data_IF_232523275645
#
_entry.id   IF_232523275645
#
_cell.length_a   1.000
_cell.length_b   1.000
_cell.length_c   1.000
_cell.angle_alpha   90.00
_cell.angle_beta   90.00
_cell.angle_gamma   90.00
#
_symmetry.space_group_name_H-M   'P 1'
#
loop_
_entity.id
_entity.type
_entity.pdbx_description
1 polymer ?
#
# COMPACT_ATOMS: atom_id res chain seq x y z
N UNK A 1 -25.38 -34.13 26.70
CA UNK A 1 -26.47 -33.71 26.25
C UNK A 1 -26.89 -32.04 26.45
N UNK A 2 -26.59 -31.72 24.95
CA UNK A 2 -26.99 -29.75 24.77
C UNK A 2 -27.08 -30.00 23.27
N UNK A 3 -27.79 -30.00 22.24
CA UNK A 3 -27.45 -30.02 20.91
C UNK A 3 -28.13 -27.78 21.00
N UNK A 4 -27.24 -27.54 20.39
CA UNK A 4 -27.20 -25.96 19.76
C UNK A 4 -26.64 -25.75 18.46
N UNK A 5 -27.74 -26.16 17.63
CA UNK A 5 -28.31 -25.61 16.06
C UNK A 5 -27.55 -24.86 15.40
N UNK A 6 -27.12 -25.26 14.07
CA UNK A 6 -26.67 -24.53 13.06
C UNK A 6 -27.20 -23.62 12.53
N UNK A 7 -26.07 -22.69 12.61
CA UNK A 7 -26.50 -21.40 11.74
C UNK A 7 -26.50 -21.54 10.37
N UNK A 8 -27.57 -21.59 9.87
CA UNK A 8 -27.63 -21.44 8.25
C UNK A 8 -27.25 -20.40 7.89
N UNK A 9 -26.05 -20.63 7.01
CA UNK A 9 -26.09 -19.31 5.71
C UNK A 9 -26.83 -19.44 5.08
N UNK A 10 -27.88 -18.08 5.26
CA UNK A 10 -28.95 -17.67 4.41
C UNK A 10 -27.90 -17.07 2.96
N UNK A 11 -27.94 -17.86 2.23
CA UNK A 11 -27.23 -17.66 0.88
C UNK A 11 -28.74 -17.75 0.36
N UNK A 12 -28.81 -16.21 -0.19
CA UNK A 12 -29.95 -15.79 -1.11
C UNK A 12 -29.48 -16.10 -2.96
N UNK A 13 -29.97 -17.74 -2.61
CA UNK A 13 -29.61 -18.02 -4.00
C UNK A 13 -30.85 -17.60 -4.56
N UNK A 14 -30.25 -16.49 -5.73
CA UNK A 14 -31.09 -15.31 -6.72
C UNK A 14 -31.64 -16.67 -7.70
N UNK A 15 -32.42 -17.28 -7.88
CA UNK A 15 -33.00 -18.48 -8.78
C UNK A 15 -32.87 -17.88 -9.93
N UNK A 16 -31.99 -17.78 -10.56
CA UNK A 16 -31.97 -17.51 -12.03
C UNK A 16 -32.62 -18.56 -12.79
N UNK A 17 -34.26 -18.77 -12.93
CA UNK A 17 -34.49 -19.40 -13.78
C UNK A 17 -34.42 -19.43 -15.66
N UNK A 18 -33.31 -20.29 -15.73
CA UNK A 18 -32.49 -20.25 -17.59
C UNK A 18 -33.72 -21.32 -17.94
N UNK A 19 -33.81 -20.73 -18.45
CA UNK A 19 -35.31 -21.42 -19.48
C UNK A 19 -34.50 -21.79 -20.52
N UNK A 20 -33.68 -22.88 -20.47
CA UNK A 20 -33.04 -23.35 -21.95
C UNK A 20 -33.69 -24.30 -22.98
N UNK A 21 -34.02 -22.93 -23.76
CA UNK A 21 -34.80 -23.40 -25.36
C UNK A 21 -33.60 -24.02 -25.57
N UNK A 22 -33.71 -25.49 -25.97
CA UNK A 22 -33.17 -26.05 -27.00
C UNK A 22 -32.83 -25.22 -28.07
N UNK A 23 -31.37 -24.63 -28.25
CA UNK A 23 -31.00 -24.35 -29.66
C UNK A 23 -30.56 -25.05 -30.55
N UNK A 24 -31.63 -25.76 -31.63
CA UNK A 24 -31.28 -25.92 -32.67
C UNK A 24 -29.94 -25.29 -33.52
N UNK A 25 -28.77 -25.71 -33.22
CA UNK A 25 -27.75 -25.13 -34.51
C UNK A 25 -28.23 -25.32 -35.80
N UNK A 26 -28.27 -24.14 -36.09
CA UNK A 26 -29.05 -23.93 -37.37
C UNK A 26 -27.62 -23.19 -37.91
N UNK A 27 -26.61 -23.28 -38.49
CA UNK A 27 -25.36 -22.04 -39.03
C UNK A 27 -26.29 -20.88 -39.67
N UNK A 28 -26.82 -19.68 -39.53
CA UNK A 28 -27.56 -19.20 -40.51
C UNK A 28 -26.15 -17.98 -40.90
N UNK A 29 -26.54 -17.71 -41.84
CA UNK A 29 -26.05 -17.10 -43.17
C UNK A 29 -26.95 -15.61 -43.22
N UNK A 30 -27.11 -14.94 -42.65
CA UNK A 30 -27.84 -13.66 -42.64
C UNK A 30 -27.21 -12.35 -42.59
N UNK A 31 -27.75 -10.98 -43.38
CA UNK A 31 -27.42 -9.79 -43.27
C UNK A 31 -28.11 -8.56 -42.56
N UNK A 32 -27.72 -7.82 -41.70
CA UNK A 32 -28.07 -6.92 -41.27
C UNK A 32 -28.58 -5.63 -42.35
N UNK A 33 -29.08 -4.82 -41.39
CA UNK A 33 -30.44 -3.82 -42.47
C UNK A 33 -28.82 -2.98 -43.52
N UNK A 34 -28.05 -2.75 -42.55
CA UNK A 34 -27.17 -1.40 -43.14
C UNK A 34 -26.29 -2.45 -44.02
N UNK A 35 -26.17 -3.80 -43.96
CA UNK A 35 -25.39 -4.55 -45.38
C UNK A 35 -24.47 -5.57 -44.72
N UNK A 36 -24.00 -5.39 -43.26
CA UNK A 36 -23.21 -6.61 -42.79
C UNK A 36 -23.68 -7.62 -43.04
N UNK A 37 -22.96 -8.53 -43.40
CA UNK A 37 -23.23 -9.79 -43.60
C UNK A 37 -22.25 -10.75 -43.01
N UNK A 38 -23.42 -11.76 -41.61
CA UNK A 38 -22.26 -12.83 -40.87
C UNK A 38 -23.01 -14.32 -41.59
N UNK A 39 -21.49 -14.67 -41.72
CA UNK A 39 -21.93 -15.54 -42.50
C UNK A 39 -21.67 -17.13 -41.87
N UNK A 40 -22.05 -18.37 -41.57
CA UNK A 40 -22.09 -19.47 -40.70
C UNK A 40 -22.00 -19.16 -39.30
N UNK A 41 -22.86 -18.30 -39.25
CA UNK A 41 -23.49 -17.51 -37.86
C UNK A 41 -24.18 -18.41 -37.01
N UNK A 42 -23.49 -19.06 -35.91
CA UNK A 42 -24.38 -19.91 -35.32
C UNK A 42 -25.07 -19.15 -34.10
N UNK A 43 -26.18 -19.22 -33.57
CA UNK A 43 -26.72 -18.09 -32.71
C UNK A 43 -26.37 -19.17 -31.57
N UNK A 44 -25.67 -18.43 -30.42
CA UNK A 44 -25.88 -19.58 -29.19
C UNK A 44 -26.28 -18.51 -28.04
N UNK A 45 -26.92 -17.45 -27.79
CA UNK A 45 -27.73 -17.04 -27.15
C UNK A 45 -28.82 -15.62 -27.79
N UNK A 46 -30.08 -15.97 -27.47
CA UNK A 46 -31.08 -14.86 -27.91
C UNK A 46 -31.38 -14.02 -26.46
N UNK A 47 -30.98 -12.84 -26.82
CA UNK A 47 -31.10 -11.67 -25.60
C UNK A 47 -32.41 -10.81 -26.14
N UNK A 48 -33.17 -10.29 -25.19
CA UNK A 48 -34.18 -9.28 -25.26
C UNK A 48 -33.88 -8.25 -26.12
N UNK A 49 -32.82 -7.67 -26.63
CA UNK A 49 -31.89 -6.58 -27.43
C UNK A 49 -31.19 -7.36 -28.65
N UNK A 50 -31.23 -8.36 -28.58
CA UNK A 50 -30.08 -8.84 -29.76
C UNK A 50 -29.74 -10.72 -29.67
N UNK A 51 -29.18 -10.57 -31.05
CA UNK A 51 -28.77 -12.23 -30.98
C UNK A 51 -26.95 -12.08 -30.88
N UNK A 52 -26.89 -13.04 -29.97
CA UNK A 52 -25.38 -13.77 -30.12
C UNK A 52 -24.85 -14.47 -30.33
N UNK A 53 -24.18 -14.58 -31.61
CA UNK A 53 -23.57 -15.42 -32.84
C UNK A 53 -22.15 -15.74 -32.26
N UNK A 54 -22.06 -17.00 -33.14
CA UNK A 54 -20.44 -17.72 -32.94
C UNK A 54 -20.28 -17.72 -34.07
N UNK A 55 -19.46 -16.98 -34.56
CA UNK A 55 -18.84 -17.35 -36.22
C UNK A 55 -17.24 -17.41 -36.34
N UNK A 56 -16.49 -18.14 -37.21
CA UNK A 56 -15.42 -17.92 -37.49
C UNK A 56 -14.13 -16.95 -36.92
N UNK A 57 -14.21 -15.83 -37.05
CA UNK A 57 -14.45 -14.46 -36.64
C UNK A 57 -14.63 -14.63 -34.56
N UNK A 58 -15.37 -15.07 -34.16
CA UNK A 58 -15.29 -14.75 -32.47
C UNK A 58 -17.15 -14.72 -32.49
N UNK A 59 -17.24 -14.40 -31.39
CA UNK A 59 -18.56 -14.12 -30.52
C UNK A 59 -18.92 -12.51 -30.97
N UNK A 60 -19.98 -12.18 -31.49
CA UNK A 60 -20.33 -11.11 -31.30
C UNK A 60 -21.76 -10.93 -31.08
N UNK A 61 -22.30 -9.77 -30.31
CA UNK A 61 -24.17 -9.50 -30.22
C UNK A 61 -24.12 -9.04 -30.97
N UNK A 62 -25.59 -9.12 -32.05
CA UNK A 62 -25.76 -7.77 -33.10
C UNK A 62 -27.35 -7.44 -32.53
N UNK A 63 -27.73 -6.25 -32.40
CA UNK A 63 -28.85 -5.81 -32.25
C UNK A 63 -29.80 -6.34 -32.68
N UNK A 64 -31.32 -6.59 -32.34
CA UNK A 64 -32.17 -6.41 -33.13
C UNK A 64 -32.88 -5.79 -33.84
N UNK A 65 -32.70 -4.32 -33.53
CA UNK A 65 -32.65 -3.66 -34.31
C UNK A 65 -32.04 -3.53 -35.84
N UNK A 66 -30.92 -4.52 -35.77
CA UNK A 66 -30.49 -4.23 -36.94
C UNK A 66 -30.42 -5.34 -38.07
N UNK A 67 -31.26 -6.13 -37.34
CA UNK A 67 -31.58 -7.55 -38.31
C UNK A 67 -32.97 -7.49 -39.64
N UNK A 68 -33.14 -8.22 -40.15
CA UNK A 68 -34.64 -8.04 -41.13
C UNK A 68 -35.72 -8.68 -40.14
N UNK A 69 -36.42 -7.90 -40.54
CA UNK A 69 -38.22 -8.18 -39.88
C UNK A 69 -38.31 -9.47 -39.96
N UNK A 70 -37.94 -10.49 -40.83
CA UNK A 70 -38.64 -11.64 -40.77
C UNK A 70 -37.42 -12.51 -39.36
N UNK A 71 -36.26 -11.70 -39.34
CA UNK A 71 -35.63 -12.60 -38.19
C UNK A 71 -36.16 -11.46 -36.77
N UNK A 72 -36.36 -10.70 -36.74
CA UNK A 72 -37.15 -9.97 -35.82
C UNK A 72 -38.21 -10.57 -35.31
N UNK A 73 -39.17 -10.90 -36.49
CA UNK A 73 -40.46 -11.85 -36.19
C UNK A 73 -40.09 -13.20 -35.56
N UNK A 74 -39.23 -13.95 -35.92
CA UNK A 74 -38.90 -15.52 -35.71
C UNK A 74 -38.61 -15.23 -34.54
N UNK A 75 -37.41 -14.48 -33.99
CA UNK A 75 -38.00 -14.49 -32.42
C UNK A 75 -38.14 -13.75 -31.58
N UNK A 76 -39.45 -13.04 -32.13
CA UNK A 76 -40.29 -12.68 -30.96
C UNK A 76 -39.53 -11.26 -30.59
N UNK A 77 -39.19 -10.52 -31.29
CA UNK A 77 -38.39 -9.06 -30.96
C UNK A 77 -39.40 -8.14 -30.04
N UNK A 78 -39.64 -7.81 -29.00
CA UNK A 78 -40.23 -7.05 -28.45
C UNK A 78 -39.47 -5.31 -27.91
N UNK A 79 -39.76 -4.37 -29.08
CA UNK A 79 -38.72 -2.79 -28.86
C UNK A 79 -39.12 -2.53 -27.56
N UNK A 80 -40.10 -2.92 -26.52
CA UNK A 80 -40.10 -2.37 -24.76
C UNK A 80 -38.85 -3.35 -24.22
N UNK A 81 -38.88 -4.19 -24.17
CA UNK A 81 -38.78 -5.57 -23.52
C UNK A 81 -36.66 -5.13 -24.04
N UNK A 82 -36.67 -5.07 -25.20
CA UNK A 82 -35.15 -4.72 -25.15
C UNK A 82 -34.88 -3.54 -25.14
N UNK A 83 -35.41 -2.41 -24.74
CA UNK A 83 -35.17 -1.12 -24.49
C UNK A 83 -34.80 -1.03 -23.07
N UNK A 84 -35.69 -1.87 -22.25
CA UNK A 84 -35.37 -1.95 -20.71
C UNK A 84 -34.37 -2.88 -20.54
N UNK A 85 -34.13 -3.94 -20.92
CA UNK A 85 -33.19 -4.82 -20.56
C UNK A 85 -31.87 -4.51 -20.76
N UNK A 86 -31.31 -3.22 -22.12
CA UNK A 86 -30.23 -2.50 -22.54
C UNK A 86 -29.83 -1.43 -21.38
N UNK A 87 -31.32 -0.75 -20.84
CA UNK A 87 -30.78 0.42 -20.13
C UNK A 87 -30.46 -0.45 -18.43
N UNK A 88 -31.21 -1.67 -18.04
CA UNK A 88 -30.50 -2.20 -17.42
C UNK A 88 -28.77 -2.69 -17.30
N UNK A 89 -28.82 -3.34 -18.01
CA UNK A 89 -27.47 -3.73 -18.26
C UNK A 89 -26.41 -2.11 -18.19
N UNK A 90 -27.10 -1.59 -19.22
CA UNK A 90 -25.94 -0.28 -18.89
C UNK A 90 -25.62 0.27 -17.60
N UNK A 91 -27.04 -0.12 -16.99
CA UNK A 91 -26.67 0.85 -15.49
C UNK A 91 -25.76 -0.28 -14.31
N UNK A 92 -26.25 -1.62 -14.54
CA UNK A 92 -25.46 -2.69 -14.16
C UNK A 92 -23.59 -2.05 -14.80
N UNK A 93 -23.34 -2.30 -15.91
CA UNK A 93 -21.96 -1.82 -16.32
C UNK A 93 -21.60 -0.85 -15.47
N UNK A 94 -22.84 0.24 -15.27
CA UNK A 94 -21.58 1.48 -14.98
C UNK A 94 -21.33 1.40 -13.49
N UNK A 95 -22.32 0.78 -12.63
CA UNK A 95 -22.49 0.24 -11.30
C UNK A 95 -20.98 -0.54 -10.63
N UNK A 96 -21.03 -1.10 -11.80
CA UNK A 96 -19.82 -2.13 -11.72
C UNK A 96 -18.64 -1.36 -11.91
N UNK A 97 -18.69 -0.21 -12.77
CA UNK A 97 -17.54 0.61 -13.14
C UNK A 97 -17.13 1.58 -11.69
N UNK A 98 -18.18 1.97 -11.34
CA UNK A 98 -17.64 2.87 -9.68
C UNK A 98 -17.46 2.08 -8.63
N UNK A 99 -18.17 0.87 -8.48
CA UNK A 99 -17.39 -0.10 -7.84
C UNK A 99 -16.10 -0.44 -7.66
N UNK A 100 -15.90 -0.95 -8.80
CA UNK A 100 -13.88 -0.77 -9.41
C UNK A 100 -13.29 0.19 -9.34
N UNK A 101 -13.76 1.51 -9.34
CA UNK A 101 -12.87 3.10 -9.26
C UNK A 101 -12.71 3.28 -7.64
N UNK A 102 -13.99 2.95 -6.90
CA UNK A 102 -14.14 2.90 -5.74
C UNK A 102 -13.49 2.17 -4.88
N UNK A 103 -12.80 0.50 -5.08
CA UNK A 103 -12.27 0.49 -4.38
C UNK A 103 -10.70 0.18 -4.99
N UNK A 104 -10.64 1.00 -6.06
CA UNK A 104 -9.31 1.19 -6.34
C UNK A 104 -8.85 2.39 -5.71
N UNK A 105 -9.47 3.31 -5.12
CA UNK A 105 -9.54 4.43 -4.39
C UNK A 105 -9.26 4.25 -3.40
N UNK A 106 -9.72 3.39 -2.45
CA UNK A 106 -9.77 2.66 -1.03
C UNK A 106 -8.58 1.94 -0.80
N UNK A 107 -7.98 0.88 -2.18
CA UNK A 107 -6.46 0.48 -2.12
C UNK A 107 -5.40 1.96 -1.87
N UNK A 108 -5.64 2.56 -2.66
CA UNK A 108 -4.64 3.94 -3.27
C UNK A 108 -4.44 4.59 -1.94
N UNK A 109 -5.80 4.46 -0.97
CA UNK A 109 -5.53 5.05 0.22
C UNK A 109 -5.31 4.77 1.24
N UNK A 110 -5.39 3.32 1.14
CA UNK A 110 -5.20 2.16 2.73
C UNK A 110 -3.09 1.77 2.01
N UNK A 111 -2.77 1.92 0.94
CA UNK A 111 -1.39 1.91 0.14
C UNK A 111 -0.96 3.17 0.69
N UNK A 112 -0.94 4.60 0.26
CA UNK A 112 -0.74 5.54 0.90
C UNK A 112 -0.15 5.89 2.62
N UNK A 113 -1.64 5.72 3.16
CA UNK A 113 -1.36 5.37 4.54
C UNK A 113 -0.48 4.11 5.24
N UNK A 114 -0.61 2.98 4.61
CA UNK A 114 0.56 2.15 4.76
C UNK A 114 2.21 2.18 4.41
N UNK A 115 2.45 3.22 3.61
CA UNK A 115 3.63 3.55 3.00
C UNK A 115 3.98 4.70 4.49
N UNK A 116 3.27 5.94 4.26
CA UNK A 116 3.32 6.93 5.23
C UNK A 116 3.65 6.26 6.79
N UNK A 117 2.82 4.96 7.52
CA UNK A 117 3.55 4.20 8.77
C UNK A 117 4.84 4.02 8.00
N UNK A 118 5.32 3.02 7.09
CA UNK A 118 6.67 2.97 7.06
C UNK A 118 7.39 3.76 7.12
N UNK A 119 7.58 4.77 6.68
CA UNK A 119 8.26 5.98 6.61
C UNK A 119 8.48 6.40 7.78
N UNK A 120 7.11 6.67 8.31
CA UNK A 120 7.79 7.14 10.06
C UNK A 120 7.95 5.89 10.82
N UNK A 121 8.22 4.66 10.58
CA UNK A 121 8.35 4.02 11.61
C UNK A 121 10.18 3.85 10.84
N UNK A 122 10.81 3.97 9.65
CA UNK A 122 11.88 4.12 9.37
C UNK A 122 12.72 5.33 9.53
N UNK A 123 11.92 6.60 9.79
CA UNK A 123 12.38 7.80 10.56
C UNK A 123 12.68 7.60 11.44
N UNK A 124 12.05 7.03 12.68
CA UNK A 124 11.81 6.72 13.84
C UNK A 124 13.08 5.61 14.36
N UNK A 125 13.22 4.85 13.80
CA UNK A 125 14.49 3.53 13.64
C UNK A 125 15.82 4.89 13.62
N UNK A 126 15.74 5.58 12.46
CA UNK A 126 16.51 6.10 11.95
C UNK A 126 18.01 7.56 13.13
N UNK A 127 16.70 7.91 13.57
CA UNK A 127 16.28 8.82 14.19
C UNK A 127 17.00 8.14 15.89
N UNK A 128 16.55 6.72 16.35
CA UNK A 128 17.32 6.12 17.77
C UNK A 128 18.22 5.98 17.29
N UNK A 129 18.83 5.32 15.94
CA UNK A 129 20.29 4.90 15.77
C UNK A 129 20.84 6.23 15.47
N UNK A 130 21.01 7.77 15.04
CA UNK A 130 21.39 8.93 15.60
C UNK A 130 21.59 9.44 16.64
N UNK A 131 20.88 9.20 17.33
CA UNK A 131 21.00 9.32 18.82
C UNK A 131 21.89 8.31 19.62
N UNK A 132 21.74 6.91 19.27
CA UNK A 132 23.14 6.02 19.76
C UNK A 132 24.46 6.61 19.27
N UNK A 133 24.56 6.87 18.13
CA UNK A 133 25.92 7.21 17.85
C UNK A 133 26.31 8.15 18.22
N UNK A 134 25.84 9.12 18.53
CA UNK A 134 25.37 10.83 19.36
C UNK A 134 26.26 10.23 20.75
N UNK A 135 25.34 9.73 21.55
CA UNK A 135 25.59 9.06 22.85
C UNK A 135 27.00 8.56 22.92
N UNK A 136 27.25 7.29 22.19
CA UNK A 136 28.60 6.94 21.99
C UNK A 136 29.77 7.81 21.74
N UNK A 137 29.23 8.63 20.83
CA UNK A 137 30.25 9.53 20.53
C UNK A 137 30.85 10.81 22.05
N UNK A 138 29.53 11.28 22.43
CA UNK A 138 29.85 11.67 23.90
C UNK A 138 30.31 11.32 24.95
N UNK A 139 30.52 9.90 24.85
CA UNK A 139 30.62 9.19 25.65
C UNK A 139 32.30 8.94 25.64
N UNK A 140 32.85 9.08 24.43
CA UNK A 140 34.24 8.91 24.14
C UNK A 140 34.86 9.74 24.33
N UNK A 141 34.31 11.20 24.04
CA UNK A 141 34.75 12.46 24.49
C UNK A 141 35.08 12.63 25.88
N UNK A 142 33.60 12.42 26.49
CA UNK A 142 33.96 12.67 28.22
C UNK A 142 35.59 11.92 28.38
N UNK A 143 35.47 10.44 27.69
CA UNK A 143 36.44 9.41 28.50
C UNK A 143 38.14 10.30 27.94
N UNK A 144 38.08 11.23 26.80
CA UNK A 144 39.36 12.04 26.51
C UNK A 144 39.51 12.67 27.56
N UNK A 145 38.89 13.67 27.68
CA UNK A 145 38.75 14.96 28.40
C UNK A 145 39.17 14.54 30.12
N UNK A 146 38.46 12.87 30.37
CA UNK A 146 38.80 12.57 32.08
C UNK A 146 40.35 12.48 31.57
N UNK A 147 41.36 11.52 30.63
CA UNK A 147 42.41 11.06 30.94
C UNK A 147 43.03 12.60 30.52
N UNK A 148 42.58 13.24 29.79
CA UNK A 148 43.49 14.69 29.97
C UNK A 148 43.33 15.86 31.43
N UNK A 149 42.16 15.27 31.56
CA UNK A 149 42.20 16.27 33.04
C UNK A 149 43.21 15.49 33.98
N UNK A 150 43.45 14.58 33.46
CA UNK A 150 43.90 13.44 34.86
C UNK A 150 45.53 13.46 34.11
N UNK A 151 46.38 14.11 33.46
CA UNK A 151 47.49 14.41 33.04
C UNK A 151 48.24 15.73 33.29
N UNK A 152 46.89 16.29 32.68
CA UNK A 152 47.24 17.94 33.10
C UNK A 152 47.27 18.11 34.81
N UNK A 153 46.62 16.98 35.66
CA UNK A 153 46.93 17.07 37.40
C UNK A 153 48.37 16.61 37.33
N UNK A 154 48.70 15.61 36.67
CA UNK A 154 49.89 15.24 37.30
C UNK A 154 51.28 16.25 37.84
N UNK A 155 52.09 16.04 38.44
CA UNK A 155 53.23 17.15 38.34
C UNK A 155 53.98 17.05 37.38
N UNK A 156 54.32 18.17 36.79
CA UNK A 156 55.84 18.70 35.81
C UNK A 156 56.51 17.76 36.05
N UNK A 157 57.50 17.59 35.49
CA UNK A 157 59.23 17.25 35.49
C UNK A 157 59.68 17.17 36.86
N UNK A 158 60.65 16.31 37.02
CA UNK A 158 61.30 16.14 38.37
C UNK A 158 62.23 16.65 38.52
N UNK A 159 62.77 17.40 39.36
CA UNK A 159 63.97 18.61 39.42
C UNK A 159 64.59 18.43 40.66
N UNK A 160 66.16 17.88 40.63
CA UNK A 160 67.30 17.45 41.87
C UNK A 160 67.76 18.68 41.78
N UNK A 161 67.53 19.47 43.31
CA UNK A 161 68.72 20.32 43.42
C UNK A 161 69.45 19.82 44.36
N UNK A 162 70.32 18.99 45.17
CA UNK A 162 71.37 18.62 45.98
C UNK A 162 70.53 17.92 46.32
N UNK A 163 70.03 17.93 48.23
CA UNK A 163 69.55 16.34 48.43
C UNK A 163 68.02 17.34 48.51
N UNK A 164 67.21 17.96 47.78
CA UNK A 164 65.74 18.46 47.65
C UNK A 164 64.77 18.05 46.41
N UNK A 165 63.97 17.61 46.18
CA UNK A 165 63.32 17.08 44.90
C UNK A 165 62.60 18.71 44.98
N UNK A 166 61.95 19.13 43.23
CA UNK A 166 60.85 19.98 43.13
C UNK A 166 60.34 19.31 41.60
N UNK A 167 59.33 19.79 41.41
CA UNK A 167 58.68 19.59 40.28
C UNK A 167 58.42 20.66 40.11
N UNK A 168 58.89 21.24 38.38
CA UNK A 168 58.01 21.87 37.73
C UNK A 168 56.61 22.29 37.07
N UNK A 169 55.80 23.14 37.24
CA UNK A 169 54.30 23.08 37.01
C UNK A 169 54.05 22.37 35.66
N UNK A 170 52.89 21.46 35.59
CA UNK A 170 52.89 20.66 34.42
C UNK A 170 52.26 22.26 33.97
N UNK A 171 52.12 22.36 32.11
CA UNK A 171 52.55 23.39 31.51
C UNK A 171 50.97 22.94 31.03
N UNK A 172 50.19 21.89 31.21
CA UNK A 172 48.96 21.56 31.15
C UNK A 172 47.80 22.31 32.05
N UNK A 173 48.21 22.28 33.31
CA UNK A 173 47.56 22.73 34.72
C UNK A 173 46.86 24.18 34.31
N UNK A 174 46.98 24.97 33.50
CA UNK A 174 46.61 26.15 33.03
C UNK A 174 45.04 25.66 32.58
N UNK A 175 45.25 24.69 31.69
CA UNK A 175 44.05 24.45 30.93
C UNK A 175 42.81 23.66 31.41
N UNK A 176 42.75 23.31 32.82
CA UNK A 176 42.42 22.80 33.97
C UNK A 176 40.76 22.90 34.01
N UNK A 177 40.53 24.84 34.19
CA UNK A 177 39.43 25.46 33.67
C UNK A 177 38.80 24.88 32.57
N UNK A 178 39.16 25.05 31.98
CA UNK A 178 38.67 24.70 30.50
C UNK A 178 37.90 23.34 29.87
N UNK A 179 39.11 22.76 30.52
CA UNK A 179 38.73 20.93 30.13
C UNK A 179 37.98 20.41 31.24
N UNK A 180 37.35 21.18 32.15
CA UNK A 180 36.67 20.47 33.18
C UNK A 180 35.04 21.80 33.00
N UNK A 181 35.12 22.60 32.33
CA UNK A 181 33.77 23.17 31.67
C UNK A 181 33.43 22.22 30.40
N UNK A 182 34.47 22.38 29.19
CA UNK A 182 34.04 21.10 28.67
C UNK A 182 33.25 19.71 28.82
N UNK A 183 34.16 18.94 29.85
CA UNK A 183 33.81 17.87 30.52
C UNK A 183 32.20 18.11 31.50
N UNK A 184 32.00 19.33 31.44
CA UNK A 184 30.34 19.24 32.35
C UNK A 184 29.50 19.39 31.27
N UNK A 185 29.85 20.16 30.28
CA UNK A 185 29.04 20.52 28.88
C UNK A 185 28.50 19.26 28.30
N UNK A 186 29.89 18.18 27.57
CA UNK A 186 29.40 16.84 27.45
C UNK A 186 28.99 16.00 28.16
N UNK A 187 28.74 16.41 29.61
CA UNK A 187 28.23 15.10 30.21
C UNK A 187 26.63 15.66 30.46
N UNK A 188 26.58 17.08 30.47
CA UNK A 188 24.83 17.38 30.21
C UNK A 188 24.21 16.88 29.04
N UNK A 189 24.89 17.28 27.84
CA UNK A 189 24.46 16.72 26.08
C UNK A 189 24.13 15.30 26.63
N UNK A 190 25.20 14.42 26.94
CA UNK A 190 24.69 12.90 27.01
C UNK A 190 23.58 12.54 28.07
N UNK A 191 23.75 13.64 28.93
CA UNK A 191 22.36 13.19 30.01
C UNK A 191 21.36 13.63 29.05
N UNK A 192 20.78 14.81 28.32
CA UNK A 192 19.62 14.95 27.44
C UNK A 192 19.91 13.54 26.30
N UNK A 193 20.64 13.29 25.30
CA UNK A 193 20.52 12.12 24.50
C UNK A 193 20.22 11.15 25.36
N UNK A 194 20.69 10.75 26.49
CA UNK A 194 20.01 9.62 27.05
C UNK A 194 18.47 9.63 27.46
N UNK A 195 17.97 10.83 28.01
CA UNK A 195 16.73 11.13 28.06
C UNK A 195 15.55 11.23 26.58
N UNK A 196 16.18 11.25 25.44
CA UNK A 196 16.17 11.69 24.16
C UNK A 196 15.88 9.64 23.92
N UNK A 197 17.37 9.05 23.97
CA UNK A 197 16.84 7.55 23.71
C UNK A 197 15.72 7.09 24.62
N UNK A 198 15.31 7.16 25.80
CA UNK A 198 14.73 6.52 26.71
C UNK A 198 13.26 6.92 26.40
N UNK A 199 12.96 8.13 25.62
CA UNK A 199 11.75 8.56 24.96
C UNK A 199 11.49 8.21 23.62
N UNK A 200 12.20 7.71 23.11
CA UNK A 200 12.18 7.38 21.79
C UNK A 200 12.15 5.61 21.70
N UNK A 201 12.21 4.95 22.71
CA UNK A 201 11.98 3.31 23.19
C UNK A 201 10.74 3.13 23.96
N UNK A 202 9.80 3.96 24.22
CA UNK A 202 8.80 3.55 25.42
C UNK A 202 7.74 3.43 23.97
#
# INVERSE_FOLDING_TARGET
>A
MRLRSRQQVNTKVLTVLIFSVASAALSEDFKTVNGKEYKDATISRVEPDGLVVKTKSGISKISFAELPKEIQERFHYDPQKATAYSAEQAANYTAYQQQQAEAQRQREDAAAKNNAILVEQQAAKNRIQALQNRYAALQQEENTLLLRIGEAKQPGPEHWHGKHKSHQPNPQKSQLPLLQSQLNDVRHEKGEVRKQLEKAQR
#
